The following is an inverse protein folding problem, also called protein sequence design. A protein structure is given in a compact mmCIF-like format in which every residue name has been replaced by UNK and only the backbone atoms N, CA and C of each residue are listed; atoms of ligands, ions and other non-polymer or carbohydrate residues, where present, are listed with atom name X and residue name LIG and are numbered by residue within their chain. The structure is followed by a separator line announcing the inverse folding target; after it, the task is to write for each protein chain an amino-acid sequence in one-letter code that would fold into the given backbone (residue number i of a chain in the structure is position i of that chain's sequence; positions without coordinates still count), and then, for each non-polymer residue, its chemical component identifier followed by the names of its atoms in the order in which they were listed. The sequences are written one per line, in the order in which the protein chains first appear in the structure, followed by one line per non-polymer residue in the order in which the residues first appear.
data_IF_355577177108
#
_entry.id   IF_355577177108
#
_cell.length_a   1.000
_cell.length_b   1.000
_cell.length_c   1.000
_cell.angle_alpha   90.00
_cell.angle_beta   90.00
_cell.angle_gamma   90.00
#
_symmetry.space_group_name_H-M   'P 1'
#
loop_
_entity.id
_entity.type
_entity.pdbx_description
1 polymer ?
#
# COMPACT_ATOMS: atom_id res chain seq x y z
N UNK A 1 29.31 8.25 7.03
CA UNK A 1 29.22 7.97 5.09
C UNK A 1 28.42 6.54 5.53
N UNK A 2 28.91 5.53 6.27
CA UNK A 2 27.67 4.10 6.08
C UNK A 2 26.67 4.24 6.77
N UNK A 3 26.20 4.92 7.36
CA UNK A 3 24.96 4.86 8.12
C UNK A 3 24.14 5.80 7.26
N UNK A 4 24.64 7.01 6.55
CA UNK A 4 24.02 7.79 5.83
C UNK A 4 23.40 7.01 4.01
N UNK A 5 24.69 6.11 3.36
CA UNK A 5 23.57 5.28 2.00
C UNK A 5 22.99 4.13 2.93
N UNK A 6 23.10 3.79 3.80
CA UNK A 6 21.42 2.25 4.75
C UNK A 6 20.81 3.05 4.89
N UNK A 7 20.07 4.40 5.14
CA UNK A 7 19.19 4.99 4.92
C UNK A 7 18.82 5.55 3.81
N UNK A 8 19.60 5.55 3.00
CA UNK A 8 19.65 6.16 1.65
C UNK A 8 19.04 5.05 0.73
N UNK A 9 19.30 3.81 1.18
CA UNK A 9 19.01 2.85 0.31
C UNK A 9 17.75 2.60 0.81
N UNK A 10 17.37 2.50 1.86
CA UNK A 10 16.06 2.30 2.72
C UNK A 10 15.14 2.96 2.48
N UNK A 11 15.47 4.55 2.64
CA UNK A 11 14.23 5.33 2.39
C UNK A 11 13.14 5.44 1.09
N UNK A 12 13.33 5.01 -0.40
CA UNK A 12 12.40 4.63 -0.86
C UNK A 12 11.45 3.59 -1.01
N UNK A 13 11.63 2.72 0.06
CA UNK A 13 10.97 1.64 0.18
C UNK A 13 10.26 1.97 1.41
N UNK A 14 10.39 2.82 2.39
CA UNK A 14 9.59 3.10 3.69
C UNK A 14 8.80 4.14 2.74
N UNK A 15 9.51 4.55 1.75
CA UNK A 15 8.02 6.08 1.39
C UNK A 15 7.48 5.44 0.56
N UNK A 16 7.21 4.33 0.02
CA UNK A 16 6.17 3.67 -0.75
C UNK A 16 5.17 2.82 0.10
N UNK A 17 6.02 2.63 0.93
CA UNK A 17 5.06 1.32 2.14
C UNK A 17 4.33 2.63 3.24
N UNK A 18 4.80 4.02 3.04
CA UNK A 18 3.87 5.18 3.51
C UNK A 18 2.70 5.63 2.48
N UNK A 19 2.56 5.35 1.13
CA UNK A 19 1.71 5.21 0.73
C UNK A 19 0.71 4.32 0.04
N UNK A 20 -0.43 5.19 -0.65
CA UNK A 20 -1.46 4.00 -1.19
C UNK A 20 -0.51 2.79 -2.13
N UNK A 21 0.80 2.75 -2.13
CA UNK A 21 1.49 1.90 -3.35
C UNK A 21 1.20 0.57 -3.08
N UNK A 22 1.35 0.19 -1.55
CA UNK A 22 1.00 -1.17 -1.09
C UNK A 22 0.03 -1.62 -1.47
N UNK A 23 -1.70 -1.39 -1.05
CA UNK A 23 -2.60 -1.83 -2.13
C UNK A 23 -2.88 -2.05 -2.80
N UNK A 24 -2.29 -1.14 -3.92
CA UNK A 24 -2.21 -0.89 -5.35
C UNK A 24 -1.29 -2.32 -5.84
N UNK A 25 -0.40 -2.00 -5.82
CA UNK A 25 0.74 -3.50 -6.15
C UNK A 25 -0.04 -4.74 -5.64
N UNK A 26 -0.32 -5.09 -4.71
CA UNK A 26 -0.82 -6.40 -4.05
C UNK A 26 -2.37 -6.66 -4.75
N UNK A 27 -3.05 -5.96 -4.93
CA UNK A 27 -4.30 -6.18 -5.81
C UNK A 27 -3.61 -6.41 -7.37
N UNK A 28 -3.09 -5.50 -7.65
CA UNK A 28 -2.71 -5.66 -9.59
C UNK A 28 -2.18 -6.78 -9.41
N UNK A 29 -1.14 -7.37 -8.19
CA UNK A 29 -0.38 -8.89 -8.32
C UNK A 29 -1.08 -10.18 -8.50
N UNK A 30 -2.44 -10.07 -6.92
CA UNK A 30 -3.53 -10.99 -7.21
C UNK A 30 -4.08 -11.02 -8.07
N UNK A 31 -4.48 -10.11 -9.05
CA UNK A 31 -4.81 -9.94 -10.51
C UNK A 31 -4.53 -10.65 -11.09
N UNK A 32 -3.29 -10.26 -11.44
CA UNK A 32 -2.32 -11.18 -12.84
C UNK A 32 -2.82 -12.58 -12.70
N UNK A 33 -2.25 -13.36 -11.17
CA UNK A 33 -2.40 -14.85 -10.53
C UNK A 33 -3.80 -15.08 -11.19
N UNK A 34 -5.28 -14.32 -10.18
CA UNK A 34 -6.20 -14.57 -11.03
C UNK A 34 -6.48 -15.39 -12.54
N UNK A 35 -5.99 -14.04 -13.10
CA UNK A 35 -6.31 -14.68 -14.82
C UNK A 35 -5.17 -15.74 -15.33
N UNK A 36 -3.98 -16.70 -13.98
CA UNK A 36 -3.37 -17.69 -15.13
C UNK A 36 -2.34 -17.04 -15.71
N UNK A 37 -2.53 -15.78 -16.18
CA UNK A 37 -1.26 -15.52 -16.97
C UNK A 37 0.26 -15.81 -16.38
N UNK A 38 0.60 -16.39 -16.91
CA UNK A 38 2.27 -16.74 -16.72
C UNK A 38 2.80 -15.65 -17.04
N UNK A 39 3.91 -14.75 -16.45
CA UNK A 39 4.60 -14.22 -17.12
C UNK A 39 4.49 -12.71 -17.82
N UNK A 40 2.99 -12.11 -17.84
CA UNK A 40 2.16 -10.89 -18.17
C UNK A 40 1.04 -10.82 -17.46
N UNK A 41 1.10 -9.51 -16.80
CA UNK A 41 2.01 -8.33 -17.03
C UNK A 41 3.43 -8.55 -16.08
N UNK A 42 4.52 -8.05 -16.78
CA UNK A 42 5.96 -8.69 -15.78
C UNK A 42 5.89 -7.47 -14.46
N UNK A 43 6.97 -7.96 -13.52
CA UNK A 43 6.73 -7.05 -12.33
C UNK A 43 6.95 -5.50 -12.44
N UNK A 44 7.98 -5.27 -13.13
CA UNK A 44 8.40 -3.87 -13.68
C UNK A 44 6.63 -3.20 -14.28
N UNK A 45 6.29 -3.60 -14.97
CA UNK A 45 5.36 -2.86 -15.60
C UNK A 45 4.18 -2.82 -14.36
N UNK A 46 3.98 -3.79 -13.07
CA UNK A 46 3.15 -3.96 -11.99
C UNK A 46 3.57 -2.65 -11.38
N UNK A 47 4.68 -2.63 -11.10
CA UNK A 47 5.31 -1.96 -10.18
C UNK A 47 4.70 -0.51 -10.62
N UNK A 48 5.47 0.17 -11.69
CA UNK A 48 5.42 1.05 -12.56
C UNK A 48 3.60 1.80 -12.89
N UNK A 49 2.70 1.00 -12.94
CA UNK A 49 1.35 1.24 -12.67
C UNK A 49 0.94 1.56 -11.07
N UNK A 50 1.30 0.76 -10.55
CA UNK A 50 1.39 1.27 -9.12
C UNK A 50 1.79 2.40 -8.74
N UNK A 51 3.05 2.55 -9.11
CA UNK A 51 3.70 4.00 -8.57
C UNK A 51 2.62 5.02 -9.26
N UNK A 52 2.30 5.18 -10.45
CA UNK A 52 1.84 6.00 -11.16
C UNK A 52 0.62 5.83 -10.60
N UNK A 53 -0.31 5.22 -10.07
CA UNK A 53 -2.01 5.14 -9.53
C UNK A 53 -1.64 5.90 -8.20
N UNK A 54 -0.49 5.25 -7.65
CA UNK A 54 -0.59 5.87 -6.47
C UNK A 54 -0.34 7.57 -6.19
N UNK A 55 0.64 8.11 -6.78
CA UNK A 55 0.92 9.38 -7.33
C UNK A 55 -0.38 10.29 -7.65
N UNK A 56 -1.41 9.62 -8.26
CA UNK A 56 -2.53 10.15 -9.18
C UNK A 56 -3.08 10.04 -7.33
N UNK A 57 -3.41 9.25 -7.05
CA UNK A 57 -4.48 9.15 -5.10
C UNK A 57 -3.89 9.96 -4.49
N UNK A 58 -2.35 9.75 -3.81
CA UNK A 58 -1.60 10.87 -3.04
C UNK A 58 -1.73 12.31 -3.88
N UNK A 59 -1.77 12.58 -4.93
CA UNK A 59 -1.75 14.15 -5.31
C UNK A 59 -2.10 15.17 -4.55
N UNK A 60 -3.17 15.03 -3.74
CA UNK A 60 -3.30 16.08 -2.49
C UNK A 60 -2.91 16.38 -1.50
N UNK A 61 -2.50 15.10 -1.06
CA UNK A 61 -1.52 14.84 0.07
C UNK A 61 0.09 15.26 -0.23
N UNK A 62 0.75 15.38 -1.51
CA UNK A 62 1.40 15.86 -1.81
C UNK A 62 2.07 17.09 -2.29
N UNK A 63 0.59 17.69 -2.69
CA UNK A 63 0.26 19.13 -3.12
C UNK A 63 0.23 19.83 -1.36
N UNK A 64 -0.17 19.13 -0.48
CA UNK A 64 -0.45 20.03 0.91
C UNK A 64 1.45 19.68 1.44
N UNK A 65 2.04 19.04 1.46
CA UNK A 65 3.15 18.62 1.82
C UNK A 65 4.57 19.68 0.93
N UNK A 66 4.00 19.97 -0.47
CA UNK A 66 4.82 20.79 -0.93
C UNK A 66 4.48 21.92 -0.47
N UNK A 67 3.46 22.80 -0.30
CA UNK A 67 3.03 23.90 -0.29
C UNK A 67 3.49 24.39 1.52
N UNK A 68 3.51 23.11 2.57
CA UNK A 68 3.63 23.42 3.94
C UNK A 68 5.50 23.72 4.20
N UNK A 69 5.72 22.84 3.80
CA UNK A 69 6.84 22.22 4.04
C UNK A 69 8.43 22.27 3.41
N UNK A 70 7.85 21.99 1.53
CA UNK A 70 8.84 22.16 0.47
C UNK A 70 9.03 23.15 0.45
N UNK A 71 8.64 24.00 0.14
CA UNK A 71 8.82 25.38 -0.69
C UNK A 71 9.10 26.15 0.54
N UNK A 72 8.61 25.99 1.94
CA UNK A 72 8.93 27.09 3.08
C UNK A 72 10.50 26.63 3.22
N UNK A 73 10.68 25.88 3.49
CA UNK A 73 12.48 24.85 3.71
C UNK A 73 13.42 25.53 2.56
N UNK A 74 12.68 25.03 0.57
CA UNK A 74 13.69 26.18 -0.68
C UNK A 74 13.61 27.09 0.06
N UNK A 75 12.61 28.20 0.67
CA UNK A 75 12.80 29.54 0.57
C UNK A 75 13.44 29.87 1.81
N UNK A 76 14.09 29.21 2.87
CA UNK A 76 14.70 29.36 4.22
C UNK A 76 14.18 29.56 5.05
N UNK A 77 12.66 29.57 4.81
CA UNK A 77 11.68 30.22 5.94
C UNK A 77 11.83 29.68 7.07
N UNK A 78 12.01 27.95 7.04
CA UNK A 78 12.00 26.39 8.35
C UNK A 78 13.38 25.60 8.19
N UNK A 79 14.01 25.52 9.44
CA UNK A 79 14.66 24.42 8.82
C UNK A 79 14.24 22.90 8.79
N UNK A 80 14.61 22.04 8.86
CA UNK A 80 14.88 20.71 8.22
C UNK A 80 14.11 20.26 9.39
N UNK A 81 14.44 19.97 10.51
CA UNK A 81 13.40 19.68 11.53
C UNK A 81 11.97 20.55 11.33
N UNK A 82 11.33 21.50 11.53
CA UNK A 82 10.39 22.01 11.26
C UNK A 82 9.67 21.75 10.39
N UNK A 83 10.25 21.82 9.17
CA UNK A 83 9.83 20.99 7.42
C UNK A 83 9.21 19.89 7.52
N UNK A 84 9.86 18.79 8.21
CA UNK A 84 9.57 17.39 8.92
C UNK A 84 8.30 17.33 9.59
N UNK A 85 8.22 18.35 11.00
CA UNK A 85 7.09 17.96 11.48
C UNK A 85 6.14 18.57 11.30
N UNK A 86 5.95 19.76 10.60
CA UNK A 86 4.69 20.01 9.46
C UNK A 86 4.73 19.05 8.30
N UNK A 87 5.27 18.78 7.62
CA UNK A 87 5.04 17.71 6.48
C UNK A 87 4.42 16.27 6.61
N UNK A 88 5.20 15.76 8.09
CA UNK A 88 4.15 14.32 8.41
C UNK A 88 3.08 14.42 9.08
N UNK A 89 2.31 15.81 8.38
CA UNK A 89 0.66 15.99 9.19
C UNK A 89 0.01 15.67 8.48
N UNK A 90 -0.11 16.38 6.85
CA UNK A 90 -0.74 15.64 6.27
C UNK A 90 -0.64 14.37 5.59
N UNK A 91 0.85 13.64 6.14
CA UNK A 91 0.81 12.28 6.20
C UNK A 91 -0.18 11.47 6.72
N UNK A 92 0.00 11.89 8.03
CA UNK A 92 -0.94 11.03 9.33
C UNK A 92 -1.86 11.04 8.97
N UNK A 93 -2.64 12.71 8.54
CA UNK A 93 -4.04 12.04 8.48
C UNK A 93 -4.56 11.07 7.22
N UNK A 94 -3.65 11.29 6.39
CA UNK A 94 -3.88 10.30 5.24
C UNK A 94 -3.92 8.71 5.89
N UNK A 95 -3.24 8.68 6.82
CA UNK A 95 -2.83 7.33 7.08
C UNK A 95 -3.35 6.78 8.44
N UNK A 96 -4.30 7.75 8.51
CA UNK A 96 -5.57 7.69 10.15
C UNK A 96 -7.06 6.81 9.02
N UNK A 97 -7.15 8.14 8.09
CA UNK A 97 -8.09 7.77 7.25
C UNK A 97 -8.51 6.55 6.86
N UNK A 98 -7.23 5.92 6.48
CA UNK A 98 -7.28 5.00 5.58
C UNK A 98 -6.63 3.68 6.74
N UNK A 99 -6.83 4.16 7.73
CA UNK A 99 -6.28 2.83 9.07
C UNK A 99 -7.21 2.05 9.45
N UNK A 100 -8.13 1.11 9.59
CA UNK A 100 -8.99 0.64 10.11
C UNK A 100 -8.91 0.67 11.88
N UNK A 101 -10.01 0.90 12.44
CA UNK A 101 -9.99 1.40 13.71
C UNK A 101 -9.29 0.14 14.50
N UNK A 102 -9.58 -1.32 14.19
CA UNK A 102 -9.45 -2.39 15.19
C UNK A 102 -8.08 -2.91 14.65
N UNK A 103 -7.35 -2.40 13.57
CA UNK A 103 -5.94 -2.38 13.62
C UNK A 103 -4.87 -1.72 14.25
N UNK A 104 -5.68 -0.17 14.25
CA UNK A 104 -4.87 1.22 15.28
C UNK A 104 -5.42 0.84 16.52
N UNK A 105 -6.10 0.22 16.89
CA UNK A 105 -6.67 -0.36 18.39
C UNK A 105 -5.55 -1.54 18.40
N UNK A 106 -5.61 -1.92 17.85
CA UNK A 106 -4.24 -3.47 17.81
C UNK A 106 -2.82 -3.06 18.45
N UNK A 107 -2.16 -1.95 17.26
CA UNK A 107 -0.85 -1.49 17.51
C UNK A 107 -0.99 -1.10 18.56
N UNK A 108 -1.69 0.09 19.52
CA UNK A 108 -1.69 0.99 20.32
C UNK A 108 -1.56 -0.28 21.98
N UNK A 109 -2.63 -1.15 21.67
CA UNK A 109 -2.54 -2.34 22.91
C UNK A 109 -0.83 -2.62 23.02
N UNK A 110 -0.42 -2.91 21.59
CA UNK A 110 1.01 -3.75 21.43
C UNK A 110 2.08 -2.43 21.58
N UNK A 111 1.98 -1.30 21.76
CA UNK A 111 2.77 -1.30 21.37
C UNK A 111 3.26 -0.24 23.49
N UNK A 112 2.13 -0.33 24.14
CA UNK A 112 1.84 0.21 25.59
C UNK A 112 1.94 1.82 25.53
N UNK A 113 1.57 2.56 24.86
CA UNK A 113 1.37 3.81 24.57
C UNK A 113 -0.17 4.10 25.57
N UNK A 114 0.24 5.53 25.72
CA UNK A 114 -1.25 5.56 26.43
C UNK A 114 -1.86 6.43 25.18
N UNK A 115 -4.05 6.38 25.35
CA UNK A 115 -4.18 6.02 24.20
C UNK A 115 -4.46 7.82 23.79
N UNK A 116 -4.18 8.03 22.40
CA UNK A 116 -3.97 9.49 22.06
C UNK A 116 -5.21 9.98 22.35
N UNK A 117 -5.11 11.02 22.48
CA UNK A 117 -6.60 12.60 23.11
C UNK A 117 -7.02 12.75 21.73
N UNK A 118 -6.23 12.64 20.32
CA UNK A 118 -6.95 12.51 18.69
C UNK A 118 -6.56 11.61 18.06
N UNK A 119 -6.90 11.01 16.96
CA UNK A 119 -6.73 9.99 16.22
C UNK A 119 -5.18 10.50 15.17
N UNK A 120 -4.98 11.50 15.09
CA UNK A 120 -3.77 12.33 14.86
C UNK A 120 -2.50 12.48 15.73
N UNK A 121 -2.75 12.14 16.74
CA UNK A 121 -1.98 12.36 18.02
C UNK A 121 -0.84 11.12 18.10
N UNK A 122 -1.48 10.09 17.07
CA UNK A 122 -1.16 8.80 17.41
C UNK A 122 0.85 8.93 16.75
N UNK A 123 1.30 8.13 17.32
CA UNK A 123 3.31 8.26 17.02
C UNK A 123 3.12 7.35 15.38
N UNK A 124 3.77 8.03 14.65
CA UNK A 124 4.58 7.22 13.09
C UNK A 124 4.72 5.85 13.37
N UNK A 125 5.72 5.41 14.37
CA UNK A 125 6.27 4.11 14.92
C UNK A 125 5.09 3.60 15.36
N UNK A 126 3.66 3.77 15.33
CA UNK A 126 2.67 2.97 15.85
C UNK A 126 1.76 2.96 14.48
N UNK A 127 1.60 3.96 14.10
CA UNK A 127 0.26 4.10 12.84
C UNK A 127 0.80 3.36 11.53
N UNK A 128 2.14 3.66 11.43
CA UNK A 128 2.98 3.12 10.05
C UNK A 128 2.14 1.37 10.21
N UNK A 129 3.00 0.93 11.08
CA UNK A 129 2.48 -0.41 11.11
C UNK A 129 0.66 -1.29 10.91
N UNK A 130 0.27 0.06 11.45
CA UNK A 130 -1.33 -0.34 11.63
C UNK A 130 -1.86 0.02 9.94
N UNK A 131 -1.34 1.21 9.50
CA UNK A 131 -1.64 1.02 7.97
C UNK A 131 -1.07 0.78 7.00
N UNK A 132 0.01 0.11 7.09
CA UNK A 132 0.33 -1.10 6.42
C UNK A 132 -0.21 -2.63 6.70
N UNK A 133 -0.57 -3.10 8.02
CA UNK A 133 -1.82 -4.23 8.25
C UNK A 133 -3.27 -3.55 7.39
N UNK A 134 -4.01 -2.45 8.01
CA UNK A 134 -4.94 -1.85 7.04
C UNK A 134 -5.20 -2.16 5.47
N UNK A 135 -4.45 -1.86 4.53
CA UNK A 135 -3.97 -1.91 3.52
C UNK A 135 -3.68 -2.86 2.72
N UNK A 136 -2.73 -3.99 3.89
CA UNK A 136 -2.67 -5.37 3.36
C UNK A 136 -3.98 -6.37 2.99
N UNK A 137 -4.75 -6.35 4.41
CA UNK A 137 -6.05 -6.40 4.65
C UNK A 137 -6.84 -6.70 3.57
N UNK A 138 -7.05 -4.78 3.16
CA UNK A 138 -8.17 -4.38 2.49
C UNK A 138 -7.49 -4.93 0.95
N UNK A 139 -6.44 -4.75 0.65
CA UNK A 139 -5.55 -5.48 -0.80
C UNK A 139 -5.97 -6.79 -0.95
N UNK A 140 -6.05 -7.84 0.01
CA UNK A 140 -6.20 -9.06 0.31
C UNK A 140 -7.91 -9.36 0.07
N UNK A 141 -8.48 -8.50 0.34
CA UNK A 141 -10.28 -8.49 0.38
C UNK A 141 -10.17 -8.16 -1.50
N UNK A 142 -9.78 -7.29 -1.49
CA UNK A 142 -10.07 -6.46 -3.34
C UNK A 142 -9.27 -7.73 -4.06
N UNK A 143 -8.27 -8.80 -3.49
CA UNK A 143 -8.07 -9.88 -4.68
C UNK A 143 -8.84 -10.58 -4.19
N UNK A 144 -9.60 -11.06 -3.36
CA UNK A 144 -10.13 -12.55 -3.21
C UNK A 144 -11.34 -12.03 -3.89
N UNK A 145 -11.98 -10.63 -3.85
CA UNK A 145 -13.39 -10.52 -4.15
C UNK A 145 -13.26 -10.54 -5.99
N UNK A 146 -11.82 -10.01 -6.57
CA UNK A 146 -11.38 -10.60 -7.66
C UNK A 146 -10.98 -12.18 -8.31
N UNK A 147 -10.97 -13.05 -7.49
CA UNK A 147 -10.26 -14.26 -7.85
C UNK A 147 -11.49 -15.30 -7.82
N UNK A 148 -12.20 -15.15 -7.07
CA UNK A 148 -13.88 -15.74 -7.39
C UNK A 148 -14.48 -16.09 -8.72
N UNK A 149 -14.69 -15.16 -9.23
CA UNK A 149 -14.75 -14.72 -10.95
C UNK A 149 -14.32 -16.12 -11.11
N UNK A 150 -12.92 -15.75 -11.52
CA UNK A 150 -12.09 -16.48 -12.67
C UNK A 150 -11.91 -18.12 -12.02
N UNK A 151 -11.87 -18.53 -10.42
CA UNK A 151 -11.97 -19.77 -9.96
C UNK A 151 -13.36 -20.65 -10.28
N UNK A 152 -14.48 -19.93 -10.13
CA UNK A 152 -15.97 -20.07 -11.12
C UNK A 152 -15.72 -20.95 -12.44
N UNK A 153 -15.29 -20.17 -13.26
CA UNK A 153 -14.89 -20.27 -14.54
C UNK A 153 -13.97 -21.69 -14.95
N UNK A 154 -12.54 -21.33 -13.92
CA UNK A 154 -11.87 -22.42 -14.29
C UNK A 154 -12.63 -23.98 -13.68
N UNK A 155 -13.64 -23.98 -12.62
CA UNK A 155 -14.18 -25.10 -12.10
C UNK A 155 -14.88 -25.18 -13.42
N UNK A 156 -15.98 -24.87 -13.65
CA UNK A 156 -16.92 -25.06 -14.74
C UNK A 156 -16.07 -25.39 -16.03
N UNK A 157 -15.08 -24.45 -16.29
CA UNK A 157 -14.88 -25.39 -17.89
C UNK A 157 -13.77 -26.56 -17.54
N UNK A 158 -13.04 -26.86 -16.55
CA UNK A 158 -12.91 -28.17 -16.30
C UNK A 158 -13.82 -29.49 -15.81
N UNK A 159 -14.38 -29.09 -15.26
CA UNK A 159 -15.53 -29.95 -15.54
C UNK A 159 -16.57 -30.05 -16.77
N UNK A 160 -16.82 -29.34 -17.56
CA UNK A 160 -16.94 -29.37 -18.87
C UNK A 160 -15.85 -30.24 -19.51
N UNK A 161 -14.57 -30.06 -19.80
CA UNK A 161 -13.17 -31.03 -20.32
C UNK A 161 -13.49 -32.32 -19.72
N UNK A 162 -14.08 -32.34 -18.56
CA UNK A 162 -13.61 -33.93 -18.12
C UNK A 162 -15.41 -34.94 -18.56
N UNK A 163 -16.35 -34.02 -18.72
CA UNK A 163 -17.22 -34.79 -19.17
C UNK A 163 -17.37 -34.85 -20.41
N UNK A 164 -16.08 -34.61 -21.83
CA UNK A 164 -16.35 -34.75 -23.14
C UNK A 164 -15.49 -35.92 -22.93
N UNK A 165 -14.57 -36.65 -21.86
CA UNK A 165 -13.37 -37.72 -22.16
C UNK A 165 -12.21 -37.15 -22.34
N UNK A 166 -11.86 -36.20 -22.90
CA UNK A 166 -10.47 -35.73 -23.16
C UNK A 166 -9.37 -35.77 -21.63
N UNK A 167 -9.31 -36.85 -21.16
CA UNK A 167 -8.51 -36.91 -19.68
C UNK A 167 -7.12 -36.36 -19.93
N UNK A 168 -6.62 -36.03 -21.59
CA UNK A 168 -5.48 -35.84 -22.06
C UNK A 168 -5.64 -34.17 -22.63
N UNK A 169 -5.93 -33.42 -22.51
CA UNK A 169 -5.98 -31.96 -22.68
C UNK A 169 -5.32 -31.28 -21.45
N UNK A 170 -4.19 -31.08 -20.86
CA UNK A 170 -3.86 -30.52 -20.08
C UNK A 170 -4.47 -28.81 -19.84
N UNK A 171 -5.52 -29.02 -18.47
CA UNK A 171 -6.34 -27.44 -18.15
C UNK A 171 -4.75 -26.80 -17.97
N UNK A 172 -5.22 -25.39 -18.55
CA UNK A 172 -4.07 -24.36 -18.24
C UNK A 172 -4.67 -23.35 -16.95
#
# INVERSE_FOLDING_TARGET
MLLALTVLAVAPAILLMCTSFTKIVVVLSLTRNALGLQGVPPNQVLAGLALFLSLFVMSGVLTQINDTAVQPYLANDMSFAQAFDVGKVPLQKFMVANTRPEELALMLKVSNEPAPATPNDVSLTTLIPAFILSELRSAFIIGFVIFVPFLVIDMVVSAGLMSVGMMMLPPV
#
